data_IF_698514693167
#
_entry.id   IF_698514693167
#
_cell.length_a   1.000
_cell.length_b   1.000
_cell.length_c   1.000
_cell.angle_alpha   90.00
_cell.angle_beta   90.00
_cell.angle_gamma   90.00
#
_symmetry.space_group_name_H-M   'P 1'
#
loop_
_entity.id
_entity.type
_entity.pdbx_description
1 polymer ?
#
# COMPACT_ATOMS: atom_id res chain seq x y z
N UNK A 1 -33.18 19.64 -0.73
CA UNK A 1 -32.27 19.16 -0.01
C UNK A 1 -31.18 18.43 -0.62
N UNK A 2 -29.54 18.84 -0.06
CA UNK A 2 -28.23 18.53 -0.83
C UNK A 2 -27.47 17.90 0.43
N UNK A 3 -27.55 16.45 0.59
CA UNK A 3 -27.19 15.80 1.52
C UNK A 3 -25.37 16.58 1.89
N UNK A 4 -25.14 16.50 2.73
CA UNK A 4 -23.76 16.91 3.66
C UNK A 4 -22.79 16.33 2.50
N UNK A 5 -21.40 16.97 1.97
CA UNK A 5 -20.20 16.41 1.56
C UNK A 5 -19.24 16.23 3.05
N UNK A 6 -19.96 15.77 4.23
CA UNK A 6 -19.19 15.40 5.28
C UNK A 6 -18.51 14.25 5.18
N UNK A 7 -19.79 13.02 4.25
CA UNK A 7 -19.48 11.77 5.01
C UNK A 7 -18.12 11.02 3.51
N UNK A 8 -18.21 11.82 2.30
CA UNK A 8 -17.06 11.25 1.40
C UNK A 8 -15.36 11.56 2.26
N UNK A 9 -15.22 12.02 3.44
CA UNK A 9 -13.89 11.82 4.01
C UNK A 9 -13.76 10.85 4.83
N UNK A 10 -14.53 10.33 5.42
CA UNK A 10 -14.48 9.28 6.67
C UNK A 10 -14.46 8.42 5.86
N UNK A 11 -15.73 7.95 4.38
CA UNK A 11 -15.66 6.99 3.79
C UNK A 11 -13.74 6.68 2.66
N UNK A 12 -13.32 7.78 2.72
CA UNK A 12 -11.81 7.35 1.88
C UNK A 12 -10.82 7.03 3.00
N UNK A 13 -10.86 7.50 4.26
CA UNK A 13 -10.40 6.30 5.64
C UNK A 13 -10.45 5.19 5.88
N UNK A 14 -11.67 4.66 5.50
CA UNK A 14 -12.17 3.41 5.95
C UNK A 14 -11.25 2.19 5.44
N UNK A 15 -10.61 2.30 3.96
CA UNK A 15 -10.00 1.28 3.43
C UNK A 15 -8.50 1.45 4.05
N UNK A 16 -7.46 2.53 4.97
CA UNK A 16 -6.53 2.21 5.46
C UNK A 16 -6.16 1.51 6.87
N UNK A 17 -7.63 2.46 7.12
CA UNK A 17 -8.15 2.29 8.92
C UNK A 17 -8.55 0.45 8.80
N UNK A 18 -8.96 -0.26 7.90
CA UNK A 18 -9.44 -1.63 7.85
C UNK A 18 -8.07 -2.04 7.91
N UNK A 19 -7.02 -1.83 7.31
CA UNK A 19 -5.90 -2.53 7.18
C UNK A 19 -4.95 -1.96 8.54
N UNK A 20 -5.05 -1.24 8.63
CA UNK A 20 -4.67 -1.26 10.06
C UNK A 20 -5.09 -1.38 11.04
N UNK A 21 -6.39 -1.82 11.38
CA UNK A 21 -6.81 -2.77 12.37
C UNK A 21 -6.83 -4.54 12.07
N UNK A 22 -6.26 -4.48 10.93
CA UNK A 22 -6.39 -5.97 10.32
C UNK A 22 -4.80 -6.52 10.41
N UNK A 23 -3.85 -5.54 10.33
CA UNK A 23 -2.27 -5.59 11.12
C UNK A 23 -2.38 -5.73 12.68
N UNK A 24 -3.05 -5.07 13.15
CA UNK A 24 -3.20 -5.12 14.39
C UNK A 24 -3.53 -6.84 15.05
N UNK A 25 -4.78 -7.32 14.21
CA UNK A 25 -5.43 -8.49 14.46
C UNK A 25 -4.29 -9.35 14.62
N UNK A 26 -3.73 -9.50 12.85
CA UNK A 26 -2.66 -10.56 12.94
C UNK A 26 -1.75 -10.30 13.91
N UNK A 27 -1.02 -9.05 13.79
CA UNK A 27 0.31 -9.20 15.11
C UNK A 27 -0.44 -9.90 16.44
N UNK A 28 -1.42 -9.58 16.81
CA UNK A 28 -1.84 -9.92 18.21
C UNK A 28 -1.35 -11.57 18.25
N UNK A 29 -2.64 -12.10 16.48
CA UNK A 29 -2.65 -13.72 16.97
C UNK A 29 -0.84 -14.28 16.17
N UNK A 30 0.07 -13.42 15.98
CA UNK A 30 1.26 -14.25 15.72
C UNK A 30 2.01 -14.08 16.99
N UNK A 31 1.74 -12.62 17.83
CA UNK A 31 2.57 -12.27 19.36
C UNK A 31 1.59 -13.66 20.22
N UNK A 32 0.41 -14.18 20.26
CA UNK A 32 0.03 -15.02 21.19
C UNK A 32 0.80 -16.55 20.63
N UNK A 33 0.75 -16.82 19.45
CA UNK A 33 1.78 -17.93 18.71
C UNK A 33 3.32 -18.11 19.44
N UNK A 34 3.62 -17.25 20.66
CA UNK A 34 4.76 -16.63 20.51
C UNK A 34 5.94 -16.51 19.40
N UNK A 35 5.58 -16.24 18.60
CA UNK A 35 6.20 -15.74 17.38
C UNK A 35 6.53 -14.05 17.34
N UNK A 36 6.63 -13.57 17.92
CA UNK A 36 6.84 -12.24 17.97
C UNK A 36 7.90 -11.42 17.60
N UNK A 37 8.36 -11.92 16.50
CA UNK A 37 9.36 -11.00 15.89
C UNK A 37 8.53 -11.29 14.29
N UNK A 38 8.03 -12.49 13.76
CA UNK A 38 6.90 -12.62 12.63
C UNK A 38 5.79 -11.29 13.26
N UNK A 39 5.86 -11.11 14.19
CA UNK A 39 4.34 -10.43 14.33
C UNK A 39 4.52 -8.56 14.47
N UNK A 40 5.79 -8.38 14.72
CA UNK A 40 6.12 -7.02 14.52
C UNK A 40 6.22 -6.69 13.17
N UNK A 41 6.99 -7.43 12.16
CA UNK A 41 7.26 -7.74 10.35
C UNK A 41 5.76 -7.51 9.92
N UNK A 42 5.08 -8.66 9.71
CA UNK A 42 3.94 -8.32 9.51
C UNK A 42 3.18 -7.23 10.12
N UNK A 43 3.14 -6.57 11.56
CA UNK A 43 2.63 -5.29 11.65
C UNK A 43 3.21 -4.03 10.81
N UNK A 44 4.25 -4.30 10.53
CA UNK A 44 5.24 -3.48 9.96
C UNK A 44 4.52 -3.20 8.64
N UNK A 45 4.98 -4.52 7.75
CA UNK A 45 4.16 -4.23 6.53
C UNK A 45 2.70 -3.92 6.13
N UNK A 46 1.72 -3.95 7.06
CA UNK A 46 0.77 -3.65 6.43
C UNK A 46 0.13 -2.31 7.27
N UNK A 47 1.28 -1.71 8.17
CA UNK A 47 1.37 -0.16 9.00
C UNK A 47 1.91 0.35 7.73
N UNK A 48 2.54 0.31 6.45
CA UNK A 48 3.45 0.73 5.76
C UNK A 48 2.60 0.35 4.87
N UNK A 49 1.33 -0.60 4.27
CA UNK A 49 0.59 -0.56 3.14
C UNK A 49 -0.34 0.41 3.66
N UNK A 50 -1.13 0.03 4.96
CA UNK A 50 -2.01 1.51 5.08
C UNK A 50 -1.00 2.98 5.19
N UNK A 51 -0.13 3.12 5.30
CA UNK A 51 0.01 4.62 4.84
C UNK A 51 0.41 5.25 3.45
N UNK A 52 0.92 4.12 3.09
CA UNK A 52 0.95 3.90 1.61
C UNK A 52 -0.46 4.36 0.89
N UNK A 53 -1.89 3.55 1.15
CA UNK A 53 -3.01 3.90 0.73
C UNK A 53 -3.52 5.36 0.97
N UNK A 54 -3.16 5.54 2.56
CA UNK A 54 -3.43 6.94 3.20
C UNK A 54 -2.99 7.84 1.96
N UNK A 55 -1.55 7.61 1.46
CA UNK A 55 -1.04 8.92 1.02
C UNK A 55 -1.15 9.39 -0.74
N UNK A 56 -1.64 7.86 -1.18
CA UNK A 56 -2.36 7.52 -2.88
C UNK A 56 -3.33 8.56 -2.78
N UNK A 57 -4.09 8.86 -1.78
CA UNK A 57 -5.88 9.58 -1.76
C UNK A 57 -5.57 10.59 -2.05
N UNK A 58 -4.43 11.55 -2.20
CA UNK A 58 -3.58 12.85 -2.05
C UNK A 58 -2.81 13.19 -3.13
N UNK A 59 -2.79 12.49 -3.99
CA UNK A 59 -1.52 12.55 -4.97
C UNK A 59 -2.29 13.22 -6.07
N UNK A 60 -1.44 14.31 -6.75
CA UNK A 60 -1.92 14.35 -7.86
C UNK A 60 -1.10 13.55 -8.71
N UNK A 61 -2.27 12.69 -9.75
CA UNK A 61 -1.82 12.12 -11.23
C UNK A 61 -0.07 13.28 -11.85
N UNK A 62 0.54 12.60 -11.79
CA UNK A 62 2.26 12.86 -11.91
C UNK A 62 2.38 12.26 -13.17
N UNK A 63 2.31 12.68 -14.43
CA UNK A 63 3.14 12.25 -15.44
C UNK A 63 4.63 12.11 -15.22
N UNK A 64 5.13 10.76 -14.41
CA UNK A 64 6.55 11.18 -14.34
C UNK A 64 7.12 10.05 -15.85
N UNK A 65 7.48 10.62 -16.63
CA UNK A 65 8.67 9.66 -17.68
C UNK A 65 8.40 10.29 -18.88
N UNK A 66 9.23 11.18 -19.60
CA UNK A 66 9.31 11.15 -21.27
C UNK A 66 8.75 9.97 -22.04
N UNK A 67 9.11 8.82 -21.47
CA UNK A 67 8.81 7.95 -21.97
C UNK A 67 7.37 6.96 -22.48
N UNK A 68 6.48 7.89 -21.89
CA UNK A 68 5.18 7.43 -22.06
C UNK A 68 4.66 8.01 -23.24
N UNK A 69 5.06 9.47 -23.91
CA UNK A 69 4.68 10.34 -24.78
C UNK A 69 3.29 11.57 -24.05
N UNK A 70 2.96 12.05 -24.48
CA UNK A 70 2.03 12.93 -24.20
C UNK A 70 0.54 12.66 -24.58
N UNK A 71 -0.71 12.86 -24.59
CA UNK A 71 -2.33 12.78 -24.71
C UNK A 71 -3.17 11.82 -23.67
N UNK A 72 -3.30 11.49 -24.47
CA UNK A 72 -4.65 10.54 -23.88
C UNK A 72 -4.30 8.97 -23.70
N UNK A 73 -3.40 8.21 -24.40
CA UNK A 73 -2.79 7.30 -24.49
C UNK A 73 -1.91 7.35 -23.22
N UNK A 74 -0.95 7.96 -23.35
CA UNK A 74 0.01 8.36 -22.01
C UNK A 74 -0.29 8.18 -20.84
N UNK A 75 -1.59 8.98 -20.72
CA UNK A 75 -2.21 8.90 -19.42
C UNK A 75 -2.89 7.76 -19.17
N UNK A 76 -3.86 6.74 -19.98
CA UNK A 76 -4.12 5.10 -20.51
C UNK A 76 -2.96 4.30 -19.58
N UNK A 77 -1.96 4.34 -20.16
CA UNK A 77 -0.94 3.51 -19.72
C UNK A 77 -0.23 3.62 -18.38
N UNK A 78 -0.13 5.09 -17.89
CA UNK A 78 0.28 5.56 -16.65
C UNK A 78 -0.89 4.78 -15.76
N UNK A 79 -2.17 5.05 -16.15
CA UNK A 79 -3.37 4.46 -15.05
C UNK A 79 -3.26 2.90 -15.28
N UNK A 80 -2.99 2.30 -16.23
CA UNK A 80 -2.65 0.97 -16.28
C UNK A 80 -1.20 0.60 -15.49
N UNK A 81 -0.67 1.25 -15.43
CA UNK A 81 0.66 0.62 -14.79
C UNK A 81 0.25 0.56 -13.41
N UNK A 82 0.23 2.10 -13.07
CA UNK A 82 0.10 2.15 -11.76
C UNK A 82 -1.61 1.36 -10.54
N UNK A 83 -2.43 0.71 -11.50
CA UNK A 83 -3.22 -0.38 -11.39
C UNK A 83 -2.52 -1.28 -10.70
N UNK A 84 -1.39 -1.53 -11.89
CA UNK A 84 -0.99 -2.89 -12.07
C UNK A 84 0.03 -3.44 -10.91
N UNK A 85 0.54 -1.89 -10.28
CA UNK A 85 1.88 -1.93 -9.14
C UNK A 85 0.70 -2.17 -7.70
N UNK A 86 -0.46 -1.42 -8.09
CA UNK A 86 -1.65 -1.73 -6.60
C UNK A 86 -2.45 -3.30 -6.62
N UNK A 87 -2.33 -3.85 -7.63
CA UNK A 87 -2.72 -5.52 -7.43
C UNK A 87 -1.43 -6.21 -7.56
N UNK A 88 -0.55 -5.69 -7.90
CA UNK A 88 0.94 -6.62 -6.93
C UNK A 88 0.93 -6.53 -5.47
N UNK A 89 1.48 -5.00 -5.48
CA UNK A 89 1.42 -4.84 -3.43
C UNK A 89 0.39 -5.14 -2.92
N UNK A 90 -1.41 -5.62 -3.50
CA UNK A 90 -2.23 -5.93 -2.93
C UNK A 90 -1.80 -7.90 -2.58
N UNK A 91 -0.98 -8.65 -3.75
CA UNK A 91 -0.80 -9.95 -3.70
C UNK A 91 0.29 -10.13 -2.61
N UNK A 92 1.82 -9.23 -2.83
CA UNK A 92 2.25 -9.47 -2.05
C UNK A 92 2.08 -9.29 -0.71
N UNK A 93 1.41 -8.50 -0.23
CA UNK A 93 0.92 -8.52 1.27
C UNK A 93 -0.09 -9.22 1.58
N UNK A 94 -1.22 -9.78 0.59
CA UNK A 94 -2.06 -10.89 0.63
C UNK A 94 -1.13 -11.85 1.11
N UNK A 95 -0.11 -12.39 0.09
CA UNK A 95 1.06 -13.42 0.42
C UNK A 95 1.79 -13.55 1.38
N UNK A 96 2.26 -12.12 2.06
CA UNK A 96 2.83 -12.19 3.12
C UNK A 96 2.15 -12.98 4.57
N UNK A 97 0.87 -12.08 4.45
CA UNK A 97 0.21 -12.30 5.73
C UNK A 97 -0.79 -13.83 5.50
N UNK A 98 -0.91 -14.34 4.20
CA UNK A 98 -1.25 -15.78 4.55
C UNK A 98 0.05 -16.60 4.62
N UNK A 99 1.34 -16.69 4.39
CA UNK A 99 2.71 -17.21 5.09
C UNK A 99 2.55 -16.79 6.54
N UNK A 100 2.63 -15.89 7.14
CA UNK A 100 3.25 -15.63 8.48
C UNK A 100 1.40 -16.69 9.11
N UNK A 101 0.44 -16.50 8.84
CA UNK A 101 -0.56 -17.27 9.31
C UNK A 101 -0.13 -18.83 9.44
N UNK A 102 0.48 -18.98 8.49
CA UNK A 102 1.12 -20.83 8.03
C UNK A 102 2.26 -20.92 9.06
N UNK A 103 2.87 -19.71 9.41
CA UNK A 103 4.25 -20.25 10.19
C UNK A 103 4.95 -20.87 8.77
N UNK A 104 5.18 -20.10 7.87
CA UNK A 104 6.12 -20.82 6.49
C UNK A 104 6.87 -19.35 6.49
N UNK A 105 8.17 -19.16 5.42
CA UNK A 105 8.77 -18.41 5.54
C UNK A 105 8.37 -17.28 4.61
N UNK A 106 8.35 -15.88 5.49
CA UNK A 106 8.00 -15.19 4.83
C UNK A 106 8.88 -13.91 4.50
N UNK A 107 10.23 -14.62 4.20
CA UNK A 107 11.35 -13.80 3.46
C UNK A 107 11.41 -12.90 2.19
N UNK A 108 10.97 -13.54 1.57
CA UNK A 108 11.04 -13.03 0.31
C UNK A 108 9.48 -12.29 -0.18
N UNK A 109 8.46 -12.03 0.51
CA UNK A 109 7.26 -11.22 0.52
C UNK A 109 7.52 -10.23 1.10
N UNK A 110 8.69 -10.66 2.00
CA UNK A 110 9.31 -8.99 3.24
C UNK A 110 9.85 -8.34 2.11
N UNK A 111 10.95 -8.77 1.58
CA UNK A 111 11.61 -8.15 0.36
C UNK A 111 11.08 -7.62 -0.59
N UNK A 112 10.01 -7.97 -1.12
CA UNK A 112 9.02 -7.96 -2.00
C UNK A 112 8.27 -6.54 -1.82
N UNK A 113 7.48 -6.49 -0.63
CA UNK A 113 7.18 -5.10 0.32
C UNK A 113 7.73 -4.18 0.66
N UNK A 114 9.11 -4.67 1.28
CA UNK A 114 10.39 -3.52 1.37
C UNK A 114 10.70 -2.79 -0.17
N UNK A 115 10.40 -3.62 -1.37
CA UNK A 115 11.34 -2.66 -2.52
C UNK A 115 10.08 -1.91 -3.37
N UNK A 116 9.09 -2.47 -3.09
CA UNK A 116 7.56 -1.81 -3.60
C UNK A 116 7.42 -0.27 -2.76
N UNK A 117 7.78 -0.32 -1.18
CA UNK A 117 7.90 0.19 -0.11
C UNK A 117 8.85 1.44 -0.73
N UNK A 118 9.95 1.02 -0.90
CA UNK A 118 11.31 1.49 -1.53
C UNK A 118 10.88 2.42 -2.43
N UNK A 119 10.82 2.17 -3.58
CA UNK A 119 10.59 2.69 -4.76
C UNK A 119 8.75 3.28 -4.67
N UNK A 120 8.37 3.23 -4.38
CA UNK A 120 7.41 4.50 -3.68
C UNK A 120 7.65 5.95 -3.07
N UNK A 121 8.45 5.28 -1.81
CA UNK A 121 9.05 6.24 -1.50
C UNK A 121 10.11 7.06 -1.64
N UNK A 122 11.23 6.90 -2.98
CA UNK A 122 11.49 7.46 -4.04
C UNK A 122 10.70 8.17 -4.83
N UNK A 123 9.31 7.92 -5.54
CA UNK A 123 8.99 8.00 -6.18
C UNK A 123 8.05 9.58 -5.59
N UNK A 124 7.56 9.37 -4.00
CA UNK A 124 6.89 10.63 -3.28
C UNK A 124 8.14 12.03 -3.21
N UNK A 125 9.40 11.22 -3.52
CA UNK A 125 10.41 12.33 -2.67
C UNK A 125 10.73 13.00 -4.16
N UNK A 126 10.91 13.07 -4.90
CA UNK A 126 11.26 13.40 -6.44
C UNK A 126 9.98 13.88 -6.35
N UNK A 127 8.71 13.46 -6.31
CA UNK A 127 7.26 14.33 -6.67
C UNK A 127 7.47 15.34 -6.50
N UNK A 128 7.75 15.63 -4.83
CA UNK A 128 7.83 16.60 -3.78
C UNK A 128 8.39 17.73 -3.91
N UNK A 129 10.11 17.51 -4.78
CA UNK A 129 10.84 18.26 -4.93
C UNK A 129 10.75 19.12 -6.08
N UNK A 130 9.41 18.43 -6.95
CA UNK A 130 8.96 19.20 -8.02
C UNK A 130 7.97 20.36 -8.27
N UNK A 131 7.33 20.42 -7.25
CA UNK A 131 6.07 21.69 -6.28
C UNK A 131 7.06 22.54 -6.02
#
# INVERSE_FOLDING_TARGET
MWMAPENRSLARWAVPGIVLGAGVVVGAVLAADGRSGTALVALAALAGYAAYLAYRRNEPTLPIGEGFGSGTRARAHLRAAATTGDVLTVAVIGGLVVQALRGGDITAYVWLAAVAGATYLLSAFVSSRSL
#
